data_IF_212829046217
#
_entry.id   IF_212829046217
#
_cell.length_a   1.000
_cell.length_b   1.000
_cell.length_c   1.000
_cell.angle_alpha   90.00
_cell.angle_beta   90.00
_cell.angle_gamma   90.00
#
_symmetry.space_group_name_H-M   'P 1'
#
loop_
_entity.id
_entity.type
_entity.pdbx_description
1 polymer ?
#
# COMPACT_ATOMS: atom_id res chain seq x y z
N UNK A 1 -9.88 -11.99 8.02
CA UNK A 1 -8.77 -11.76 7.76
C UNK A 1 -7.99 -11.26 9.00
N UNK A 2 -6.80 -11.44 9.78
CA UNK A 2 -6.27 -10.78 10.44
C UNK A 2 -5.80 -9.61 9.57
N UNK A 3 -5.93 -8.38 10.60
CA UNK A 3 -5.00 -7.39 9.23
C UNK A 3 -3.65 -7.11 9.83
N UNK A 4 -3.16 -7.88 10.68
CA UNK A 4 -1.56 -7.88 10.57
C UNK A 4 -1.11 -9.25 9.68
N UNK A 5 -1.85 -10.18 9.09
CA UNK A 5 -1.33 -10.52 8.14
C UNK A 5 -1.35 -9.93 7.21
N UNK A 6 -2.34 -9.17 6.78
CA UNK A 6 -2.71 -8.28 5.44
C UNK A 6 -1.84 -7.20 5.35
N UNK A 7 -0.93 -7.08 6.43
CA UNK A 7 0.07 -5.55 6.62
C UNK A 7 1.08 -6.54 6.14
N UNK A 8 1.90 -7.28 6.57
CA UNK A 8 2.12 -8.11 6.60
C UNK A 8 2.89 -8.25 4.75
N UNK A 9 1.61 -9.09 4.22
CA UNK A 9 1.51 -9.23 2.67
C UNK A 9 1.63 -8.16 1.95
N UNK A 10 1.31 -7.20 2.21
CA UNK A 10 1.17 -5.61 1.84
C UNK A 10 2.45 -5.21 1.69
N UNK A 11 3.04 -5.58 2.94
CA UNK A 11 4.89 -5.10 3.06
C UNK A 11 5.23 -5.58 1.74
N UNK A 12 5.55 -7.09 2.30
CA UNK A 12 5.84 -8.29 1.00
C UNK A 12 6.06 -7.60 -0.51
N UNK A 13 4.64 -7.48 -0.88
CA UNK A 13 4.28 -7.41 -2.08
C UNK A 13 5.22 -6.04 -2.95
N UNK A 14 5.12 -4.77 -1.80
CA UNK A 14 5.72 -3.49 -1.70
C UNK A 14 7.50 -3.17 -1.66
N UNK A 15 8.04 -4.62 -1.13
CA UNK A 15 9.34 -4.33 -0.99
C UNK A 15 10.10 -4.75 -2.13
N UNK A 16 10.01 -4.79 -3.46
CA UNK A 16 10.70 -4.83 -4.55
C UNK A 16 10.76 -3.05 -5.44
N UNK A 17 9.36 -2.34 -5.05
CA UNK A 17 9.43 -1.09 -4.71
C UNK A 17 10.05 -0.11 -4.22
N UNK A 18 9.91 -0.20 -2.94
CA UNK A 18 10.91 0.35 -1.99
C UNK A 18 11.90 0.31 -2.43
N UNK A 19 12.50 -1.48 -1.92
CA UNK A 19 13.85 -1.10 -2.92
C UNK A 19 14.17 -0.28 -4.04
N UNK A 20 13.40 -0.78 -5.25
CA UNK A 20 13.87 0.54 -5.92
C UNK A 20 13.43 2.10 -5.83
N UNK A 21 13.39 2.48 -5.12
CA UNK A 21 13.25 4.04 -4.39
C UNK A 21 14.32 4.01 -3.28
N UNK A 22 14.85 3.65 -2.61
CA UNK A 22 15.79 3.47 -1.83
C UNK A 22 17.28 3.50 -2.76
N UNK A 23 17.01 2.60 -4.07
CA UNK A 23 18.20 2.44 -4.51
C UNK A 23 18.58 4.06 -5.15
N UNK A 24 17.62 4.50 -6.05
CA UNK A 24 17.84 6.29 -6.26
C UNK A 24 17.96 7.04 -5.04
N UNK A 25 17.84 7.15 -3.79
CA UNK A 25 18.46 8.15 -2.90
C UNK A 25 19.50 7.92 -2.33
N UNK A 26 20.14 8.75 -2.16
CA UNK A 26 21.39 8.97 -1.17
C UNK A 26 21.41 7.85 -0.46
N UNK A 27 22.29 7.16 0.12
CA UNK A 27 22.97 5.86 0.62
C UNK A 27 22.57 6.48 2.43
N UNK A 28 22.74 8.07 2.22
CA UNK A 28 22.75 8.45 4.14
C UNK A 28 21.37 8.72 4.56
N UNK A 29 20.18 8.42 3.14
CA UNK A 29 18.81 9.05 3.79
C UNK A 29 17.81 7.64 3.37
N UNK A 30 18.57 6.89 3.24
CA UNK A 30 17.72 5.74 3.01
C UNK A 30 17.27 4.66 3.64
N UNK A 31 17.77 4.89 4.71
CA UNK A 31 16.96 4.30 6.21
C UNK A 31 16.09 4.69 6.73
N UNK A 32 15.86 6.45 6.98
CA UNK A 32 14.84 7.16 7.23
C UNK A 32 13.84 6.99 6.32
N UNK A 33 14.25 7.24 4.96
CA UNK A 33 13.10 6.99 3.85
C UNK A 33 12.14 5.74 4.02
N UNK A 34 13.06 4.42 4.13
CA UNK A 34 12.60 3.25 4.53
C UNK A 34 11.58 3.42 5.34
N UNK A 35 11.99 3.62 6.77
CA UNK A 35 10.73 3.76 8.10
C UNK A 35 9.89 4.56 7.52
N UNK A 36 9.69 6.08 6.78
CA UNK A 36 8.95 6.19 5.99
C UNK A 36 7.82 6.08 5.20
N UNK A 37 8.37 5.17 4.12
CA UNK A 37 7.73 4.52 3.54
C UNK A 37 6.11 3.21 4.30
N UNK A 38 7.32 2.43 4.72
CA UNK A 38 6.88 1.68 5.69
C UNK A 38 5.90 1.85 6.67
N UNK A 39 5.67 3.12 7.68
CA UNK A 39 5.10 3.82 8.44
C UNK A 39 3.61 3.91 7.64
N UNK A 40 3.78 4.46 6.45
CA UNK A 40 2.78 4.77 5.51
C UNK A 40 1.91 3.76 4.65
N UNK A 41 2.52 2.80 4.88
CA UNK A 41 2.10 1.38 4.05
C UNK A 41 0.86 0.76 5.11
N UNK A 42 1.90 0.73 6.08
CA UNK A 42 1.35 -0.05 7.23
C UNK A 42 0.01 1.02 7.99
N UNK A 43 0.23 2.07 7.89
CA UNK A 43 -1.17 3.35 8.32
C UNK A 43 -2.49 2.78 7.08
N UNK A 44 -1.85 3.27 6.10
CA UNK A 44 -2.78 3.02 4.73
C UNK A 44 -3.69 1.35 4.61
N UNK A 45 -3.04 0.70 5.08
CA UNK A 45 -3.91 -0.96 5.29
C UNK A 45 -4.12 -0.85 6.39
N UNK A 46 -3.67 -0.62 7.49
CA UNK A 46 -5.13 -0.53 8.50
C UNK A 46 -6.05 0.16 8.27
N UNK A 47 -6.00 1.12 7.47
CA UNK A 47 -7.41 2.72 7.52
C UNK A 47 -8.36 1.71 6.38
N UNK A 48 -7.54 0.90 5.76
CA UNK A 48 -7.82 0.24 4.47
C UNK A 48 -9.45 -0.21 4.50
N UNK A 49 -10.68 -0.23 4.05
CA UNK A 49 -11.93 -0.95 4.23
C UNK A 49 -11.84 -2.06 3.28
N UNK A 50 -12.04 -3.07 3.87
CA UNK A 50 -11.93 -4.19 3.06
C UNK A 50 -13.55 -4.60 2.21
N UNK A 51 -13.40 -4.05 1.37
CA UNK A 51 -14.49 -4.44 0.40
C UNK A 51 -14.83 -5.77 -0.26
N UNK A 52 -16.28 -5.95 -0.53
CA UNK A 52 -16.11 -7.27 -1.46
C UNK A 52 -15.66 -7.29 -2.62
N UNK A 53 -15.77 -7.88 -3.46
CA UNK A 53 -15.89 -7.99 -4.73
C UNK A 53 -16.87 -7.18 -5.55
N UNK A 54 -17.92 -8.10 -4.98
CA UNK A 54 -19.47 -6.64 -5.90
C UNK A 54 -19.57 -5.36 -5.29
N UNK A 55 -19.12 -4.94 -4.14
CA UNK A 55 -18.91 -3.69 -3.95
C UNK A 55 -17.78 -3.20 -4.71
N UNK A 56 -16.99 -3.32 -4.76
CA UNK A 56 -15.76 -2.96 -5.88
C UNK A 56 -16.06 -2.85 -7.26
N UNK A 57 -16.93 -3.61 -8.01
CA UNK A 57 -17.73 -4.07 -8.80
C UNK A 57 -18.60 -2.74 -9.29
N UNK A 58 -19.33 -2.57 -8.41
CA UNK A 58 -20.72 -1.43 -8.20
C UNK A 58 -19.91 0.02 -8.38
N UNK A 59 -18.78 -0.38 -7.34
CA UNK A 59 -18.01 1.38 -7.32
C UNK A 59 -17.55 1.88 -8.69
N UNK A 60 -17.00 0.75 -9.05
CA UNK A 60 -16.10 0.56 -10.06
C UNK A 60 -17.30 1.54 -11.40
N UNK A 61 -18.71 0.63 -11.86
CA UNK A 61 -19.46 0.98 -12.80
C UNK A 61 -19.79 2.39 -12.45
N UNK A 62 -20.33 2.63 -11.04
CA UNK A 62 -20.73 4.06 -11.09
C UNK A 62 -19.85 4.78 -11.33
N UNK A 63 -18.57 4.78 -10.68
CA UNK A 63 -17.49 5.80 -11.38
C UNK A 63 -17.42 6.23 -13.16
N UNK A 64 -17.64 5.09 -13.88
CA UNK A 64 -17.95 4.79 -15.16
C UNK A 64 -18.65 5.60 -15.77
N UNK A 65 -19.39 5.58 -14.86
CA UNK A 65 -21.16 6.43 -15.62
C UNK A 65 -20.81 8.04 -15.47
N UNK A 66 -19.87 8.25 -14.58
CA UNK A 66 -19.83 10.27 -14.02
C UNK A 66 -18.49 10.45 -15.04
N UNK A 67 -18.37 9.65 -15.63
CA UNK A 67 -16.75 10.12 -16.90
C UNK A 67 -17.16 10.28 -17.60
#
# INVERSE_FOLDING_TARGET
>A
MDKNALIIEVLEDMEPRIQRGLNATNPQEREDLRQDMNTRLIKATYEMEVISFWTFKGWLEEKQKYM
#
